data_IF_399988810682
#
_entry.id   IF_399988810682
#
_cell.length_a   1.000
_cell.length_b   1.000
_cell.length_c   1.000
_cell.angle_alpha   90.00
_cell.angle_beta   90.00
_cell.angle_gamma   90.00
#
_symmetry.space_group_name_H-M   'P 1'
#
loop_
_entity.id
_entity.type
_entity.pdbx_description
1 polymer ?
#
# COMPACT_ATOMS: atom_id res chain seq x y z
N UNK A 1 -32.44 10.85 -56.04
CA UNK A 1 -31.52 10.09 -55.63
C UNK A 1 -30.64 10.40 -54.19
N UNK A 2 -31.28 10.78 -53.12
CA UNK A 2 -30.60 10.43 -51.65
C UNK A 2 -29.10 9.62 -51.37
N UNK A 3 -28.21 10.37 -51.46
CA UNK A 3 -27.24 9.48 -50.17
C UNK A 3 -27.78 9.39 -49.06
N UNK A 4 -27.62 8.06 -48.47
CA UNK A 4 -28.35 7.67 -47.16
C UNK A 4 -27.30 7.90 -45.79
N UNK A 5 -28.18 8.29 -44.77
CA UNK A 5 -27.76 8.14 -43.70
C UNK A 5 -26.82 7.09 -43.16
N UNK A 6 -26.02 6.60 -43.36
CA UNK A 6 -25.90 5.48 -42.14
C UNK A 6 -25.75 5.63 -40.37
N UNK A 7 -26.47 5.11 -40.13
CA UNK A 7 -26.87 5.28 -38.43
C UNK A 7 -25.50 4.75 -37.88
N UNK A 8 -25.28 5.99 -36.73
CA UNK A 8 -24.24 5.19 -36.10
C UNK A 8 -24.64 4.23 -35.04
N UNK A 9 -24.28 2.98 -34.97
CA UNK A 9 -23.96 1.73 -34.05
C UNK A 9 -23.47 2.27 -32.93
N UNK A 10 -24.47 2.83 -31.71
CA UNK A 10 -23.50 3.33 -30.34
C UNK A 10 -23.15 2.12 -29.42
N UNK A 11 -22.41 1.89 -29.55
CA UNK A 11 -21.23 1.14 -28.76
C UNK A 11 -22.01 1.31 -27.66
N UNK A 12 -23.07 0.43 -26.81
CA UNK A 12 -23.19 -0.04 -25.49
C UNK A 12 -22.09 -0.28 -24.31
N UNK A 13 -21.65 0.67 -23.90
CA UNK A 13 -20.68 0.73 -23.36
C UNK A 13 -21.61 -0.13 -22.17
N UNK A 14 -20.88 -1.24 -21.47
CA UNK A 14 -20.92 -2.16 -20.62
C UNK A 14 -20.06 -1.93 -19.65
N UNK A 15 -20.48 -1.98 -18.40
CA UNK A 15 -19.36 -1.57 -17.43
C UNK A 15 -18.31 -2.62 -17.52
N UNK A 16 -16.93 -2.25 -17.48
CA UNK A 16 -15.57 -3.58 -17.87
C UNK A 16 -15.92 -4.61 -16.79
N UNK A 17 -15.93 -5.61 -17.08
CA UNK A 17 -15.69 -6.75 -16.42
C UNK A 17 -14.81 -6.98 -15.23
N UNK A 18 -14.05 -6.13 -15.49
CA UNK A 18 -12.43 -6.54 -14.70
C UNK A 18 -12.14 -4.63 -14.54
N UNK A 19 -11.82 -4.24 -13.36
CA UNK A 19 -11.13 -3.11 -13.68
C UNK A 19 -9.86 -3.42 -12.28
N UNK A 20 -8.53 -2.91 -12.89
CA UNK A 20 -7.16 -2.80 -12.42
C UNK A 20 -7.16 -1.30 -11.42
N UNK A 21 -6.80 -1.02 -10.23
CA UNK A 21 -5.91 0.07 -9.33
C UNK A 21 -5.03 -0.14 -8.66
N UNK A 22 -4.02 0.94 -9.22
CA UNK A 22 -3.24 0.50 -8.08
C UNK A 22 -2.86 2.01 -7.32
N UNK A 23 -1.92 2.39 -6.26
CA UNK A 23 -1.64 2.87 -5.96
C UNK A 23 -0.75 4.02 -6.76
N UNK A 24 -0.53 5.57 -7.19
CA UNK A 24 0.06 6.33 -7.93
C UNK A 24 1.66 6.16 -7.53
N UNK A 25 2.48 4.74 -6.92
CA UNK A 25 3.39 4.47 -7.09
C UNK A 25 4.23 3.45 -7.53
N UNK A 26 5.05 4.09 -8.08
CA UNK A 26 5.86 3.40 -9.94
C UNK A 26 5.90 1.86 -9.07
N UNK A 27 6.50 1.29 -8.13
CA UNK A 27 6.55 0.03 -7.68
C UNK A 27 5.14 -0.95 -7.89
N UNK A 28 4.04 0.10 -7.42
CA UNK A 28 2.90 -0.80 -7.51
C UNK A 28 2.19 -1.28 -8.68
N UNK A 29 2.80 -0.11 -9.76
CA UNK A 29 1.68 0.18 -10.97
C UNK A 29 2.39 -1.10 -11.43
N UNK A 30 3.84 -1.31 -11.13
CA UNK A 30 4.47 -2.42 -12.44
C UNK A 30 4.27 -3.51 -11.65
N UNK A 31 3.69 -3.90 -10.20
CA UNK A 31 3.54 -4.96 -9.69
C UNK A 31 1.58 -5.45 -10.35
N UNK A 32 0.88 -4.16 -10.57
CA UNK A 32 -0.40 -4.29 -11.38
C UNK A 32 0.00 -4.87 -12.41
N UNK A 33 0.77 -4.63 -13.34
CA UNK A 33 1.05 -4.63 -14.94
C UNK A 33 1.34 -5.84 -15.06
N UNK A 34 2.46 -6.86 -14.17
CA UNK A 34 2.95 -7.79 -13.89
C UNK A 34 1.95 -9.11 -13.56
N UNK A 35 0.96 -8.41 -12.45
CA UNK A 35 0.07 -9.42 -12.43
C UNK A 35 -1.00 -9.94 -13.61
N UNK A 36 -1.41 -8.86 -14.42
CA UNK A 36 -2.37 -8.71 -15.13
C UNK A 36 -1.70 -9.72 -16.35
N UNK A 37 -0.42 -8.82 -16.77
CA UNK A 37 0.25 -9.84 -17.78
C UNK A 37 0.33 -11.40 -17.53
N UNK A 38 0.39 -11.70 -16.36
CA UNK A 38 0.57 -13.36 -15.91
C UNK A 38 -0.87 -13.69 -16.20
N UNK A 39 -2.14 -12.87 -15.39
CA UNK A 39 -3.43 -13.19 -15.53
C UNK A 39 -4.53 -13.80 -16.61
N UNK A 40 -3.63 -12.22 -17.47
CA UNK A 40 -4.23 -12.97 -18.95
C UNK A 40 -3.12 -12.82 -19.84
N UNK A 41 -2.20 -13.40 -20.32
CA UNK A 41 -1.27 -14.16 -20.83
C UNK A 41 -1.80 -14.00 -23.03
N UNK A 42 -0.95 -13.28 -23.40
CA UNK A 42 -0.86 -12.95 -24.67
C UNK A 42 -1.82 -14.06 -25.52
N UNK A 43 -1.56 -15.29 -25.45
CA UNK A 43 -2.21 -16.39 -26.13
C UNK A 43 -3.29 -16.51 -25.64
N UNK A 44 -3.80 -15.96 -24.49
CA UNK A 44 -5.19 -15.94 -24.31
C UNK A 44 -6.11 -14.84 -24.35
N UNK A 45 -4.98 -13.88 -24.82
CA UNK A 45 -6.31 -12.36 -25.34
C UNK A 45 -6.76 -12.72 -26.84
N UNK A 46 -7.68 -11.78 -27.31
CA UNK A 46 -8.53 -12.17 -28.48
C UNK A 46 -7.03 -11.10 -29.24
N UNK A 47 -7.32 -11.61 -31.15
CA UNK A 47 -6.77 -11.00 -31.43
C UNK A 47 -6.81 -9.52 -31.56
N UNK A 48 -5.53 -8.22 -31.04
CA UNK A 48 -5.44 -6.90 -31.32
C UNK A 48 -5.72 -6.37 -29.77
N UNK A 49 -6.47 -7.30 -28.57
CA UNK A 49 -6.60 -6.92 -27.47
C UNK A 49 -5.76 -6.13 -26.95
N UNK A 50 -6.10 -5.12 -26.10
CA UNK A 50 -4.88 -4.34 -25.41
C UNK A 50 -4.92 -4.92 -23.77
N UNK A 51 -3.65 -4.83 -22.93
CA UNK A 51 -3.90 -5.22 -21.84
C UNK A 51 -4.37 -4.06 -21.02
N UNK A 52 -5.74 -4.81 -19.96
CA UNK A 52 -5.88 -3.76 -19.39
C UNK A 52 -5.19 -2.91 -18.48
N UNK A 53 -5.62 -1.25 -19.20
CA UNK A 53 -5.19 -0.35 -17.95
C UNK A 53 -5.24 -0.37 -16.61
N UNK A 54 -4.15 0.18 -16.15
CA UNK A 54 -3.88 0.14 -14.66
C UNK A 54 -4.76 1.85 -14.30
N UNK A 55 -5.68 2.06 -13.73
CA UNK A 55 -6.54 3.29 -12.96
C UNK A 55 -5.50 3.69 -11.66
N UNK A 56 -5.18 5.11 -11.66
CA UNK A 56 -4.50 5.42 -10.89
C UNK A 56 -5.30 6.68 -10.56
N UNK A 57 -4.82 7.25 -9.20
CA UNK A 57 -5.48 8.82 -8.30
C UNK A 57 -4.29 9.46 -7.85
N UNK A 58 -4.36 10.73 -7.85
CA UNK A 58 -2.95 11.49 -7.24
C UNK A 58 -3.13 11.30 -5.66
N UNK A 59 -1.51 11.57 -5.30
CA UNK A 59 -1.80 10.25 -4.00
C UNK A 59 -2.23 11.63 -3.27
N UNK A 60 -2.94 12.06 -2.89
CA UNK A 60 -3.06 13.27 -2.06
C UNK A 60 -4.68 12.55 -1.74
N UNK A 61 -5.02 11.75 -2.68
CA UNK A 61 -6.61 11.55 -2.56
C UNK A 61 -7.03 9.97 -2.54
N UNK A 62 -5.45 9.36 -2.22
CA UNK A 62 -5.27 8.05 -2.46
C UNK A 62 -5.62 7.60 -1.12
N UNK A 63 -6.52 6.55 -1.07
CA UNK A 63 -7.64 5.62 -0.37
C UNK A 63 -6.72 4.39 0.24
N UNK A 64 -6.44 3.85 -0.90
CA UNK A 64 -5.58 2.18 -0.62
C UNK A 64 -4.88 2.32 0.32
N UNK A 65 -3.99 3.57 1.16
CA UNK A 65 -3.06 3.59 2.38
C UNK A 65 -3.38 4.79 3.24
N UNK A 66 -2.69 4.76 4.45
CA UNK A 66 -3.29 5.83 5.13
C UNK A 66 -2.44 6.91 4.86
N UNK A 67 -3.21 7.75 4.73
CA UNK A 67 -2.89 9.25 4.47
C UNK A 67 -2.09 10.48 4.94
N UNK A 68 -1.26 9.79 6.13
CA UNK A 68 -1.53 11.03 7.27
C UNK A 68 -0.53 11.98 7.07
N UNK A 69 0.57 11.95 6.16
CA UNK A 69 1.32 12.65 5.81
C UNK A 69 0.97 14.05 4.41
N UNK A 70 -0.20 14.05 4.57
CA UNK A 70 -0.60 14.49 2.91
C UNK A 70 -2.21 15.14 3.25
N UNK A 71 -3.12 14.09 3.54
CA UNK A 71 -4.70 14.81 3.40
C UNK A 71 -5.41 14.27 4.42
N UNK A 72 -5.00 13.88 6.20
CA UNK A 72 -5.38 14.02 6.91
C UNK A 72 -4.56 13.96 8.29
N UNK A 73 -4.86 15.46 8.30
CA UNK A 73 -4.25 16.19 9.70
C UNK A 73 -4.68 15.51 11.30
N UNK A 74 -5.30 14.83 11.25
CA UNK A 74 -5.78 13.57 12.60
C UNK A 74 -5.24 12.95 12.81
N UNK A 75 -4.92 11.66 11.87
CA UNK A 75 -4.35 11.00 11.67
C UNK A 75 -2.72 11.07 12.03
N UNK A 76 -2.30 11.97 11.66
CA UNK A 76 -0.86 12.59 11.78
C UNK A 76 -0.70 12.92 13.74
N UNK A 77 -1.57 13.74 13.95
CA UNK A 77 -2.06 13.76 15.26
C UNK A 77 -2.08 12.50 16.43
N UNK A 78 -2.48 11.64 15.85
CA UNK A 78 -2.87 10.31 16.34
C UNK A 78 -1.72 9.37 15.97
N UNK A 79 -0.76 9.40 15.39
CA UNK A 79 0.25 8.78 15.23
C UNK A 79 1.35 9.32 16.59
N UNK A 80 1.35 10.86 16.38
CA UNK A 80 2.24 11.16 17.53
C UNK A 80 1.53 11.29 19.07
N UNK A 81 1.10 11.18 19.18
CA UNK A 81 0.15 10.87 20.57
C UNK A 81 0.29 9.28 20.85
N UNK A 82 -0.07 8.47 19.54
CA UNK A 82 0.52 7.16 20.28
C UNK A 82 2.11 6.98 20.44
N UNK A 83 2.72 7.46 19.61
CA UNK A 83 4.36 7.29 19.69
C UNK A 83 4.93 7.96 20.76
N UNK A 84 4.13 9.10 21.10
CA UNK A 84 4.89 10.02 22.99
C UNK A 84 3.91 8.45 23.95
N UNK A 85 3.36 7.79 23.98
CA UNK A 85 3.00 7.07 25.13
C UNK A 85 4.01 6.26 25.05
N UNK A 86 4.81 5.68 23.87
CA UNK A 86 6.11 4.54 24.04
C UNK A 86 5.80 3.43 24.59
N UNK A 87 4.39 2.89 24.50
CA UNK A 87 4.04 1.50 24.82
C UNK A 87 3.37 0.56 23.81
N UNK A 88 4.20 1.28 22.69
CA UNK A 88 4.34 0.08 21.04
C UNK A 88 4.55 -1.56 20.80
N UNK A 89 5.67 -1.05 21.31
CA UNK A 89 6.62 -2.40 21.56
C UNK A 89 5.96 -3.58 22.48
N UNK A 90 6.10 -4.88 22.23
CA UNK A 90 6.03 -6.10 23.17
C UNK A 90 6.67 -6.05 24.28
N UNK A 91 6.70 -6.14 25.83
CA UNK A 91 7.21 -5.99 26.94
C UNK A 91 8.66 -6.68 26.98
N UNK A 92 8.40 -7.78 26.45
CA UNK A 92 10.03 -8.62 26.29
C UNK A 92 10.73 -7.33 25.45
N UNK A 93 10.23 -6.89 24.04
CA UNK A 93 10.94 -6.35 23.26
C UNK A 93 11.36 -4.87 23.97
N UNK A 94 10.23 -4.34 24.86
CA UNK A 94 10.51 -3.18 25.69
C UNK A 94 11.92 -2.97 26.56
N UNK A 95 12.03 -4.06 27.31
CA UNK A 95 12.59 -4.00 28.48
C UNK A 95 13.95 -5.00 28.29
N UNK A 96 14.06 -5.41 26.89
CA UNK A 96 15.29 -6.10 26.32
C UNK A 96 16.28 -4.44 25.67
N UNK A 97 17.77 -5.00 25.06
CA UNK A 97 18.70 -4.00 24.72
C UNK A 97 18.43 -3.84 22.96
N UNK A 98 17.26 -4.43 22.57
CA UNK A 98 16.88 -4.55 20.89
C UNK A 98 17.26 -2.98 20.28
N UNK A 99 16.47 -2.28 20.70
CA UNK A 99 17.19 -0.76 20.16
C UNK A 99 18.73 -0.49 20.31
N UNK A 100 19.25 -0.46 21.31
CA UNK A 100 20.69 -0.63 21.34
C UNK A 100 21.33 -1.16 20.30
N UNK A 101 21.00 -2.23 20.20
CA UNK A 101 21.58 -3.09 19.18
C UNK A 101 21.48 -2.53 17.78
N UNK A 102 20.18 -2.70 17.78
CA UNK A 102 20.09 -2.13 16.10
C UNK A 102 20.59 -0.66 16.01
N UNK A 103 20.28 -0.15 16.85
CA UNK A 103 21.51 1.62 16.54
C UNK A 103 22.93 1.32 16.56
N UNK A 104 23.38 0.51 17.24
CA UNK A 104 24.89 -0.31 17.25
C UNK A 104 25.04 -0.58 15.18
N UNK A 105 24.92 -1.91 15.10
CA UNK A 105 24.44 -2.03 13.94
C UNK A 105 24.14 -1.43 12.70
N UNK A 106 23.43 -0.46 12.83
CA UNK A 106 23.00 0.45 11.76
C UNK A 106 24.08 1.78 11.87
N UNK A 107 24.69 1.77 12.67
CA UNK A 107 25.48 2.93 13.27
C UNK A 107 24.63 4.34 13.59
N UNK A 108 23.62 4.16 13.88
CA UNK A 108 22.86 5.05 14.55
C UNK A 108 23.44 6.00 15.36
N UNK A 109 23.41 7.21 15.56
CA UNK A 109 24.11 8.30 16.36
C UNK A 109 23.39 8.13 18.11
N UNK A 110 23.87 8.23 19.10
CA UNK A 110 23.51 8.36 20.37
C UNK A 110 22.47 9.14 20.13
N UNK A 111 21.07 8.95 20.66
CA UNK A 111 19.97 9.70 20.65
C UNK A 111 18.98 9.55 19.51
N UNK A 112 19.68 9.06 18.53
CA UNK A 112 18.59 9.02 17.59
C UNK A 112 17.76 7.36 18.06
N UNK A 113 16.59 7.48 17.30
CA UNK A 113 15.22 6.84 17.53
C UNK A 113 15.22 5.80 16.26
N UNK A 114 15.20 4.63 16.94
CA UNK A 114 14.75 3.60 15.49
C UNK A 114 13.79 3.37 14.70
N UNK A 115 13.85 3.85 13.27
CA UNK A 115 12.50 3.57 12.75
C UNK A 115 12.55 2.08 12.12
N UNK A 116 11.66 1.43 13.21
CA UNK A 116 11.54 0.13 12.69
C UNK A 116 10.69 -0.44 11.77
N UNK A 117 10.18 0.00 10.89
CA UNK A 117 10.03 -0.20 9.38
C UNK A 117 11.11 0.04 8.24
N UNK A 118 12.14 1.17 8.49
CA UNK A 118 13.02 0.90 7.86
C UNK A 118 14.10 -0.39 8.18
N UNK A 119 14.37 -0.38 9.29
CA UNK A 119 15.38 -1.43 10.17
C UNK A 119 14.62 -2.59 9.29
N UNK A 120 13.62 -3.23 9.37
CA UNK A 120 13.03 -4.31 8.74
C UNK A 120 13.22 -4.09 7.37
N UNK A 121 13.27 -2.85 6.79
CA UNK A 121 13.03 -2.79 5.15
C UNK A 121 14.14 -3.18 4.63
N UNK A 122 15.38 -2.68 5.19
CA UNK A 122 16.86 -3.38 4.59
C UNK A 122 17.24 -4.67 4.97
N UNK A 123 16.81 -5.46 6.21
CA UNK A 123 17.02 -6.70 6.57
C UNK A 123 16.40 -7.58 5.71
N UNK A 124 15.20 -7.62 5.45
CA UNK A 124 13.96 -8.48 4.58
C UNK A 124 14.70 -8.17 3.25
N UNK A 125 15.19 -7.22 2.59
CA UNK A 125 15.20 -6.74 1.17
C UNK A 125 16.59 -7.60 1.33
N UNK A 126 17.88 -7.21 1.97
CA UNK A 126 19.05 -8.02 1.63
C UNK A 126 18.64 -9.52 1.89
N UNK A 127 18.01 -10.00 2.89
CA UNK A 127 17.58 -11.49 2.69
C UNK A 127 17.09 -11.62 1.47
N UNK A 128 15.93 -11.18 1.10
CA UNK A 128 15.46 -11.54 -0.03
C UNK A 128 16.45 -11.51 -1.41
N UNK A 129 16.83 -10.61 -1.78
CA UNK A 129 17.68 -10.23 -3.15
C UNK A 129 19.14 -11.16 -3.03
N UNK A 130 19.39 -12.06 -1.94
CA UNK A 130 20.69 -13.27 -1.42
C UNK A 130 21.96 -11.72 -1.73
N UNK A 131 21.69 -11.20 -0.96
CA UNK A 131 22.85 -9.75 -0.99
C UNK A 131 24.58 -10.22 -1.59
N UNK A 132 25.03 -10.18 -2.16
CA UNK A 132 26.47 -10.99 -1.62
C UNK A 132 27.34 -9.85 -0.84
N UNK A 133 27.01 -9.03 -0.27
CA UNK A 133 27.32 -8.02 0.96
C UNK A 133 27.00 -8.76 2.17
N UNK A 134 27.99 -9.24 3.02
CA UNK A 134 27.33 -10.15 4.64
C UNK A 134 26.75 -8.62 4.93
N UNK A 135 25.70 -8.88 5.93
CA UNK A 135 25.05 -8.08 6.88
C UNK A 135 26.44 -7.63 8.42
N UNK A 136 25.73 -6.43 8.36
CA UNK A 136 26.65 -5.72 9.67
C UNK A 136 27.10 -7.42 10.46
N UNK A 137 28.34 -7.23 11.25
CA UNK A 137 28.78 -8.13 12.26
C UNK A 137 27.21 -7.54 13.70
N UNK A 138 26.50 -8.71 14.02
CA UNK A 138 25.97 -8.76 15.18
C UNK A 138 24.30 -8.91 14.55
N UNK A 139 23.88 -9.06 13.28
CA UNK A 139 23.05 -9.73 12.73
C UNK A 139 23.23 -10.56 12.68
N UNK A 140 22.49 -11.65 13.62
CA UNK A 140 21.80 -12.75 13.02
C UNK A 140 19.69 -12.80 12.87
N UNK A 141 19.87 -14.72 12.62
CA UNK A 141 18.79 -14.52 12.31
C UNK A 141 17.25 -14.35 13.67
N UNK A 142 17.83 -14.31 14.89
CA UNK A 142 17.17 -13.59 16.25
C UNK A 142 17.07 -11.97 16.24
N UNK A 143 18.02 -11.52 16.24
CA UNK A 143 17.68 -9.73 15.49
C UNK A 143 16.88 -9.75 14.79
N UNK A 144 17.11 -10.09 13.09
CA UNK A 144 15.85 -10.34 12.57
C UNK A 144 14.59 -10.54 12.93
N UNK A 145 14.04 -11.59 13.70
CA UNK A 145 13.08 -11.87 14.23
C UNK A 145 12.33 -11.14 14.92
N UNK A 146 13.47 -10.31 15.85
CA UNK A 146 13.04 -9.18 16.84
C UNK A 146 12.40 -8.06 16.45
N UNK A 147 13.19 -7.25 14.97
CA UNK A 147 13.44 -6.23 14.46
C UNK A 147 11.61 -6.29 13.94
N UNK A 148 11.68 -7.77 13.01
CA UNK A 148 10.16 -7.97 12.57
C UNK A 148 9.31 -7.77 13.80
N UNK A 149 9.11 -8.68 14.62
CA UNK A 149 8.27 -8.03 15.45
C UNK A 149 8.15 -6.54 16.04
N UNK A 150 9.33 -5.96 16.19
CA UNK A 150 9.26 -4.50 16.75
C UNK A 150 8.37 -4.01 15.67
N UNK A 151 8.64 -3.61 14.47
CA UNK A 151 8.54 -3.33 13.30
C UNK A 151 6.59 -3.88 13.09
N UNK A 152 6.04 -4.95 13.14
CA UNK A 152 4.45 -4.98 13.55
C UNK A 152 3.69 -4.88 14.45
N UNK A 153 4.99 -4.77 15.23
CA UNK A 153 3.91 -4.40 17.07
C UNK A 153 3.45 -2.70 16.73
N UNK A 154 4.60 -1.80 16.27
CA UNK A 154 4.05 -0.26 15.92
C UNK A 154 2.70 -0.09 15.02
N UNK A 155 2.80 -1.06 13.48
CA UNK A 155 1.84 -0.63 12.97
C UNK A 155 0.79 -1.39 14.09
N UNK A 156 0.61 -2.55 14.57
CA UNK A 156 -1.17 -3.03 14.92
C UNK A 156 -0.97 -2.01 16.01
N UNK A 157 -0.53 -1.27 16.84
CA UNK A 157 -0.50 -0.40 17.86
C UNK A 157 -0.90 0.94 17.41
N UNK A 158 -0.67 1.58 16.74
CA UNK A 158 -1.58 2.54 15.72
C UNK A 158 -3.20 1.74 15.24
N UNK A 159 -3.17 0.42 14.54
CA UNK A 159 -4.44 0.02 14.05
C UNK A 159 -5.55 -0.81 15.20
N UNK A 160 -4.87 -0.79 16.06
CA UNK A 160 -5.64 -0.84 17.37
C UNK A 160 -6.68 0.33 17.72
N UNK A 161 -5.95 1.58 17.66
CA UNK A 161 -6.88 2.75 18.17
C UNK A 161 -7.81 3.00 16.92
N UNK A 162 -9.42 2.74 17.61
CA UNK A 162 -9.95 3.01 16.68
C UNK A 162 -10.48 4.00 15.65
N UNK A 163 -10.33 5.36 16.29
CA UNK A 163 -9.83 6.60 15.36
C UNK A 163 -9.34 6.37 14.30
N UNK A 164 -8.02 5.73 14.64
CA UNK A 164 -7.06 6.13 13.30
C UNK A 164 -7.50 4.87 12.35
N UNK A 165 -7.61 3.53 12.43
CA UNK A 165 -8.18 2.88 12.12
C UNK A 165 -9.49 2.99 11.49
N UNK A 166 -10.00 3.62 11.40
CA UNK A 166 -11.24 4.69 11.04
C UNK A 166 -10.91 5.16 9.34
N UNK A 167 -9.85 6.28 10.18
CA UNK A 167 -9.37 7.28 9.09
C UNK A 167 -8.11 6.52 7.93
N UNK A 168 -7.65 6.21 8.36
CA UNK A 168 -6.77 4.98 7.54
C UNK A 168 -7.61 4.03 6.60
N UNK A 169 -8.64 3.22 6.69
CA UNK A 169 -9.16 2.39 5.83
C UNK A 169 -10.03 2.68 5.51
N UNK A 170 -11.22 3.26 6.67
CA UNK A 170 -12.48 4.06 6.60
C UNK A 170 -12.76 3.98 4.98
N UNK A 171 -11.85 5.18 4.32
CA UNK A 171 -12.23 5.42 2.96
C UNK A 171 -12.29 4.25 2.20
N UNK A 172 -11.20 3.73 1.92
CA UNK A 172 -11.02 2.75 0.90
C UNK A 172 -11.85 1.54 1.45
N UNK A 173 -12.09 1.04 2.72
CA UNK A 173 -13.37 -0.15 2.91
C UNK A 173 -15.20 0.28 2.33
N UNK A 174 -15.07 1.44 2.32
CA UNK A 174 -16.01 2.46 2.05
C UNK A 174 -16.22 1.97 0.47
N UNK A 175 -15.11 2.64 -0.68
CA UNK A 175 -15.07 2.49 -2.32
C UNK A 175 -15.34 1.01 -2.32
N UNK A 176 -14.55 -0.07 -1.36
CA UNK A 176 -14.73 -1.50 -1.88
C UNK A 176 -16.21 -1.82 -1.01
N UNK A 177 -16.68 -1.47 0.01
CA UNK A 177 -18.39 -2.07 -0.08
C UNK A 177 -19.42 -0.94 -1.34
N UNK A 178 -19.08 -0.31 -1.86
CA UNK A 178 -20.00 0.63 -3.24
C UNK A 178 -19.19 -0.47 -4.03
N UNK A 179 -18.12 -1.07 -4.49
CA UNK A 179 -18.35 -2.05 -5.58
C UNK A 179 -18.88 -3.39 -5.50
N UNK A 180 -19.04 -3.68 -4.36
CA UNK A 180 -19.64 -5.03 -3.77
C UNK A 180 -20.80 -4.47 -3.61
N UNK A 181 -21.78 -3.46 -3.15
CA UNK A 181 -23.27 -3.61 -3.08
C UNK A 181 -23.25 -2.50 -4.32
N UNK A 182 -24.03 -3.50 -5.42
CA UNK A 182 -24.02 -2.40 -6.61
C UNK A 182 -25.44 -1.24 -6.44
N UNK A 183 -26.14 -1.23 -5.43
CA UNK A 183 -27.23 -0.67 -5.22
C UNK A 183 -27.26 0.73 -4.54
N UNK A 184 -26.17 1.36 -4.14
CA UNK A 184 -25.50 2.16 -3.05
C UNK A 184 -25.40 3.92 -3.89
N UNK A 185 -25.55 4.99 -3.62
CA UNK A 185 -25.00 6.16 -4.42
C UNK A 185 -23.57 6.03 -4.48
N UNK A 186 -22.96 5.55 -3.68
CA UNK A 186 -21.70 5.60 -3.57
C UNK A 186 -20.65 4.93 -4.48
N UNK A 187 -21.72 4.06 -5.26
CA UNK A 187 -20.99 3.40 -6.66
C UNK A 187 -20.78 4.06 -8.00
N UNK A 188 -21.64 5.29 -7.85
CA UNK A 188 -21.74 6.18 -9.12
C UNK A 188 -20.39 7.00 -8.81
N UNK A 189 -19.92 7.61 -7.58
CA UNK A 189 -19.36 8.65 -7.50
C UNK A 189 -17.71 8.19 -7.82
N UNK A 190 -17.18 6.27 -7.28
CA UNK A 190 -16.17 6.21 -7.06
C UNK A 190 -15.85 5.94 -8.77
N UNK A 191 -16.32 5.43 -9.69
CA UNK A 191 -16.20 5.71 -10.99
C UNK A 191 -15.58 6.92 -11.45
N UNK A 192 -15.91 8.09 -11.27
CA UNK A 192 -15.78 9.18 -11.57
C UNK A 192 -14.19 10.49 -11.27
N UNK A 193 -13.35 9.86 -10.97
CA UNK A 193 -12.27 9.77 -10.38
C UNK A 193 -11.11 9.53 -10.72
N UNK A 194 -10.86 9.22 -11.68
CA UNK A 194 -9.33 7.83 -12.06
C UNK A 194 -8.75 8.15 -13.31
N UNK A 195 -7.50 8.15 -13.23
CA UNK A 195 -6.60 8.76 -14.52
C UNK A 195 -6.05 7.07 -14.64
N UNK A 196 -6.07 7.46 -16.22
CA UNK A 196 -5.69 5.87 -16.58
C UNK A 196 -3.95 6.14 -17.15
N UNK A 197 -3.39 5.03 -16.64
CA UNK A 197 -2.48 4.78 -17.28
C UNK A 197 -1.75 3.25 -17.72
N UNK A 198 -1.00 3.55 -18.87
CA UNK A 198 -0.97 2.62 -19.66
C UNK A 198 0.78 2.30 -19.27
#
# INVERSE_FOLDING_TARGET
AAPGEGEGEGGGGGAPLVVARSTNIRRTIQSAQSLLLGLYPLEARAPGALLLPVAVRPIEEEAMIPNADRSCRRQLELIRELDAAGNQLPRDLRESDLEARVREVFGLGAGRKVVWTAAREVLVCHHQHGFPLPLPPGVDAGLVGEVLRASVAVWTSWFAHPEFNRLAMGPFLTELLAALLPSSPAAAAAAAGFSLVA
#
